data_IF_601817658123
#
_entry.id   IF_601817658123
#
_cell.length_a   1.000
_cell.length_b   1.000
_cell.length_c   1.000
_cell.angle_alpha   90.00
_cell.angle_beta   90.00
_cell.angle_gamma   90.00
#
_symmetry.space_group_name_H-M   'P 1'
#
loop_
_entity.id
_entity.type
_entity.pdbx_description
1 polymer ?
#
# COMPACT_ATOMS: atom_id res chain seq x y z
N UNK A 1 -12.50 -0.23 14.22
CA UNK A 1 -13.39 -0.44 12.85
C UNK A 1 -12.46 -1.41 12.53
N UNK A 2 -13.60 -2.67 12.29
CA UNK A 2 -12.92 -4.12 11.97
C UNK A 2 -12.51 -3.65 10.05
N UNK A 3 -11.08 -4.30 9.85
CA UNK A 3 -10.91 -4.15 8.29
C UNK A 3 -10.86 -5.04 7.79
N UNK A 4 -11.54 -6.32 8.58
CA UNK A 4 -12.71 -7.31 7.06
C UNK A 4 -13.76 -6.94 7.39
N UNK A 5 -14.58 -5.87 7.50
CA UNK A 5 -16.01 -5.83 7.29
C UNK A 5 -16.13 -4.81 5.75
N UNK A 6 -14.72 -4.59 5.11
CA UNK A 6 -15.17 -3.75 3.37
C UNK A 6 -15.94 -4.77 2.70
N UNK A 7 -16.62 -3.85 2.42
CA UNK A 7 -17.67 -4.49 1.28
C UNK A 7 -17.01 -4.56 -0.17
N UNK A 8 -16.28 -5.36 -1.08
CA UNK A 8 -15.91 -5.74 -2.48
C UNK A 8 -17.31 -5.11 -3.20
N UNK A 9 -18.18 -5.23 -3.10
CA UNK A 9 -19.37 -4.23 -4.32
C UNK A 9 -19.52 -3.00 -4.03
N UNK A 10 -19.50 -2.67 -2.60
CA UNK A 10 -19.19 -0.58 -2.93
C UNK A 10 -17.86 -0.29 -3.15
N UNK A 11 -16.77 -1.18 -3.45
CA UNK A 11 -15.41 -1.01 -3.23
C UNK A 11 -15.36 -0.89 -5.35
N UNK A 12 -16.22 -1.80 -5.56
CA UNK A 12 -16.17 -1.65 -7.07
C UNK A 12 -17.17 -0.10 -7.59
N UNK A 13 -18.20 -0.14 -7.29
CA UNK A 13 -19.16 0.98 -7.36
C UNK A 13 -18.92 2.43 -7.10
N UNK A 14 -17.38 2.79 -6.20
CA UNK A 14 -16.94 3.83 -5.49
C UNK A 14 -16.11 3.59 -6.56
N UNK A 15 -15.38 3.15 -6.95
CA UNK A 15 -14.27 3.10 -8.07
C UNK A 15 -14.47 3.23 -9.91
N UNK A 16 -15.79 2.54 -10.04
CA UNK A 16 -16.50 1.84 -11.52
C UNK A 16 -15.32 0.84 -12.08
N UNK A 17 -14.76 0.13 -10.88
CA UNK A 17 -13.80 -0.82 -11.60
C UNK A 17 -14.37 -2.46 -12.07
N UNK A 18 -13.79 -2.96 -12.28
CA UNK A 18 -14.64 -4.35 -12.85
C UNK A 18 -13.33 -5.07 -12.42
N UNK A 19 -13.62 -6.67 -12.51
CA UNK A 19 -13.08 -8.13 -12.04
C UNK A 19 -11.72 -8.39 -12.69
N UNK A 20 -11.89 -7.92 -13.98
CA UNK A 20 -10.90 -8.43 -14.89
C UNK A 20 -9.52 -7.95 -15.29
N UNK A 21 -8.96 -7.43 -14.21
CA UNK A 21 -7.84 -6.40 -13.84
C UNK A 21 -7.37 -6.64 -12.65
N UNK A 22 -6.33 -7.09 -11.68
CA UNK A 22 -5.74 -6.95 -10.44
C UNK A 22 -6.32 -4.93 -10.06
N UNK A 23 -6.40 -5.00 -8.71
CA UNK A 23 -6.58 -3.58 -8.11
C UNK A 23 -4.70 -2.86 -7.56
N UNK A 24 -4.41 -2.28 -8.08
CA UNK A 24 -3.12 -1.26 -7.17
C UNK A 24 -4.12 -0.20 -6.60
N UNK A 25 -3.34 -0.01 -5.07
CA UNK A 25 -4.08 1.08 -4.68
C UNK A 25 -2.50 1.80 -4.45
N UNK A 26 -2.40 3.23 -4.50
CA UNK A 26 -1.33 4.21 -4.21
C UNK A 26 -1.44 5.09 -3.29
N UNK A 27 -0.93 4.81 -2.26
CA UNK A 27 -1.30 6.37 -0.63
C UNK A 27 -0.22 6.44 -0.67
N UNK A 28 0.21 7.82 -0.83
CA UNK A 28 1.50 8.48 0.33
C UNK A 28 1.61 9.27 1.60
N UNK A 29 0.42 8.78 2.09
CA UNK A 29 0.05 8.74 3.84
C UNK A 29 -0.85 10.02 3.43
N UNK A 30 -1.26 10.98 4.26
CA UNK A 30 -2.19 11.97 4.51
C UNK A 30 -1.92 13.43 3.99
N UNK A 31 -0.75 13.77 3.84
CA UNK A 31 -0.23 14.84 3.14
C UNK A 31 0.17 14.09 1.41
N UNK A 32 0.01 13.19 1.40
CA UNK A 32 0.22 12.85 0.15
C UNK A 32 2.29 12.78 -0.46
N UNK A 33 2.56 12.44 -1.17
CA UNK A 33 3.55 12.40 -1.83
C UNK A 33 3.98 12.74 -3.65
N UNK A 34 4.64 13.92 -3.48
CA UNK A 34 4.66 14.45 -4.72
C UNK A 34 5.30 13.58 -5.74
N UNK A 35 6.61 13.45 -4.68
CA UNK A 35 7.45 12.14 -5.96
C UNK A 35 7.10 10.87 -6.39
N UNK A 36 5.99 9.94 -4.95
CA UNK A 36 5.53 8.88 -6.01
C UNK A 36 4.43 9.48 -6.67
N UNK A 37 3.27 10.34 -6.64
CA UNK A 37 2.24 10.79 -7.22
C UNK A 37 2.59 11.29 -8.73
N UNK A 38 3.97 11.80 -9.40
CA UNK A 38 4.89 11.57 -10.48
C UNK A 38 5.20 10.51 -10.92
N UNK A 39 5.78 9.83 -10.20
CA UNK A 39 5.97 8.39 -10.91
C UNK A 39 5.04 7.83 -11.24
N UNK A 40 3.96 7.41 -10.52
CA UNK A 40 2.95 6.79 -10.85
C UNK A 40 2.44 7.40 -12.35
N UNK A 41 2.04 8.61 -11.60
CA UNK A 41 1.44 9.32 -13.65
C UNK A 41 1.53 9.18 -14.27
N UNK A 42 3.63 9.47 -14.42
CA UNK A 42 4.18 9.35 -15.42
C UNK A 42 4.43 7.85 -16.39
N UNK A 43 3.84 6.75 -15.27
CA UNK A 43 4.21 5.52 -15.79
C UNK A 43 2.47 5.03 -16.01
N UNK A 44 1.70 5.68 -15.95
CA UNK A 44 0.55 5.61 -15.99
C UNK A 44 -0.09 4.41 -17.09
N UNK A 45 0.18 4.60 -18.42
CA UNK A 45 0.16 3.92 -19.54
C UNK A 45 0.60 2.22 -19.19
N UNK A 46 1.81 1.94 -18.76
CA UNK A 46 2.32 1.16 -18.09
C UNK A 46 1.69 0.43 -17.25
N UNK A 47 1.04 0.86 -15.86
CA UNK A 47 0.32 0.15 -14.78
C UNK A 47 -1.05 0.47 -15.33
N UNK A 48 -1.86 0.50 -16.26
CA UNK A 48 -2.53 0.63 -16.66
C UNK A 48 -2.69 -0.73 -17.72
N UNK A 49 -1.66 -1.32 -17.79
CA UNK A 49 -1.64 -2.44 -18.98
C UNK A 49 -2.17 -3.95 -18.28
N UNK A 50 -1.95 -4.07 -16.75
CA UNK A 50 -1.96 -5.41 -16.03
C UNK A 50 -2.98 -4.92 -14.59
N UNK A 51 -2.84 -3.47 -14.19
CA UNK A 51 -3.78 -3.07 -13.17
C UNK A 51 -4.94 -1.96 -13.67
N UNK A 52 -5.95 -1.89 -12.48
CA UNK A 52 -6.62 -0.87 -12.17
C UNK A 52 -6.35 -0.06 -11.15
N UNK A 53 -6.27 1.11 -10.98
CA UNK A 53 -5.49 1.94 -9.93
C UNK A 53 -6.26 2.83 -9.37
N UNK A 54 -5.89 2.86 -7.80
CA UNK A 54 -6.80 3.69 -7.14
C UNK A 54 -5.51 4.86 -6.45
N UNK A 55 -5.68 5.80 -6.72
CA UNK A 55 -4.63 6.75 -5.68
C UNK A 55 -5.20 7.74 -4.99
N UNK A 56 -4.92 7.53 -3.66
CA UNK A 56 -4.78 8.11 -2.79
C UNK A 56 -3.65 9.31 -2.73
N UNK A 57 -3.96 10.54 -3.82
CA UNK A 57 -3.04 11.56 -3.86
C UNK A 57 -2.71 12.29 -2.62
N UNK A 58 -3.36 12.75 -1.57
CA UNK A 58 -3.34 13.61 -0.89
C UNK A 58 -3.88 15.05 -1.13
N UNK A 59 -4.01 15.82 -0.21
CA UNK A 59 -5.01 16.81 -0.27
C UNK A 59 -4.25 18.09 -0.82
N UNK A 60 -4.99 18.35 -2.31
CA UNK A 60 -4.71 19.50 -2.93
C UNK A 60 -4.22 18.94 -4.08
N UNK A 61 -3.84 17.61 -4.31
CA UNK A 61 -2.94 16.84 -5.09
C UNK A 61 -3.62 16.06 -6.28
N UNK A 62 -4.78 15.72 -6.55
CA UNK A 62 -5.83 15.19 -7.42
C UNK A 62 -5.01 16.42 -8.30
N UNK A 63 -4.76 15.79 -10.04
CA UNK A 63 -4.79 15.74 -11.07
C UNK A 63 -5.96 15.57 -11.98
N UNK A 64 -6.92 16.55 -12.28
CA UNK A 64 -8.28 16.82 -12.69
C UNK A 64 -8.17 16.43 -14.42
N UNK A 65 -6.25 16.65 -14.89
CA UNK A 65 -6.45 16.60 -16.22
C UNK A 65 -6.41 15.50 -16.62
N UNK A 66 -6.05 14.40 -15.81
CA UNK A 66 -5.78 12.55 -16.15
C UNK A 66 -7.44 12.18 -15.78
N UNK A 67 -7.87 11.54 -17.31
CA UNK A 67 -9.08 11.22 -17.40
C UNK A 67 -8.60 9.73 -18.60
N UNK A 68 -8.53 8.55 -17.62
CA UNK A 68 -8.39 7.13 -18.06
C UNK A 68 -8.97 6.34 -17.53
N UNK A 69 -9.33 5.31 -18.12
CA UNK A 69 -10.07 4.45 -17.75
C UNK A 69 -9.39 3.58 -16.94
N UNK A 70 -10.07 3.07 -15.67
CA UNK A 70 -9.24 1.99 -14.97
C UNK A 70 -8.37 3.07 -13.94
N UNK A 71 -8.14 4.05 -14.05
CA UNK A 71 -7.58 5.06 -12.84
C UNK A 71 -8.41 5.72 -12.34
N UNK A 72 -8.44 6.08 -10.86
CA UNK A 72 -9.44 6.99 -10.09
C UNK A 72 -8.50 7.87 -9.45
N UNK A 73 -8.73 9.10 -8.88
CA UNK A 73 -7.82 9.59 -7.82
C UNK A 73 -8.74 9.91 -6.97
N UNK A 74 -7.85 9.96 -5.22
CA UNK A 74 -9.03 10.73 -4.45
C UNK A 74 -7.56 11.67 -3.45
N UNK A 75 -8.21 13.20 -3.12
CA UNK A 75 -7.57 13.28 -2.08
C UNK A 75 -6.77 12.80 -0.99
N UNK A 76 -7.89 12.27 -0.32
CA UNK A 76 -8.56 11.35 0.60
C UNK A 76 -9.79 10.90 1.31
N UNK A 77 -9.73 9.38 1.53
CA UNK A 77 -10.28 8.61 1.95
C UNK A 77 -10.49 8.43 3.09
N UNK A 78 -11.41 8.17 3.74
CA UNK A 78 -11.95 8.08 5.22
C UNK A 78 -12.62 6.71 5.47
N UNK A 79 -14.17 7.03 5.68
CA UNK A 79 -15.12 5.96 5.67
C UNK A 79 -15.10 5.28 4.59
N UNK A 80 -14.48 5.27 3.37
CA UNK A 80 -15.03 4.00 2.26
C UNK A 80 -13.35 3.37 2.24
N UNK A 81 -12.79 3.54 3.18
CA UNK A 81 -11.19 3.00 2.85
C UNK A 81 -10.92 1.48 3.29
N UNK A 82 -11.88 0.94 4.33
CA UNK A 82 -12.47 -0.50 4.24
C UNK A 82 -12.40 -1.22 2.87
N UNK A 83 -13.82 -0.47 2.28
CA UNK A 83 -14.21 -1.13 0.90
C UNK A 83 -13.29 -0.49 -0.02
N UNK A 84 -12.33 -0.28 -0.36
CA UNK A 84 -11.30 0.15 -1.27
C UNK A 84 -10.10 -0.85 -0.84
N UNK A 85 -9.78 -1.11 0.34
CA UNK A 85 -8.69 -2.13 0.73
C UNK A 85 -9.32 -3.97 0.26
N UNK A 86 -10.50 -3.61 0.41
CA UNK A 86 -11.37 -5.08 0.10
C UNK A 86 -11.18 -5.13 -1.33
N UNK A 87 -11.34 -4.57 -2.27
CA UNK A 87 -10.87 -4.70 -4.04
C UNK A 87 -9.57 -4.54 -3.89
N UNK A 88 -8.37 -4.25 -3.07
CA UNK A 88 -7.19 -3.62 -3.70
C UNK A 88 -6.28 -5.74 -3.47
N UNK A 89 -5.58 -5.74 -4.77
CA UNK A 89 -4.94 -6.76 -4.67
C UNK A 89 -3.24 -6.53 -4.33
N UNK A 90 -2.57 -5.36 -4.88
CA UNK A 90 -1.23 -4.99 -4.49
C UNK A 90 -1.46 -3.25 -3.64
N UNK A 91 -0.66 -2.90 -2.67
CA UNK A 91 -0.69 -1.65 -2.61
C UNK A 91 1.01 -1.34 -2.65
N UNK A 92 0.95 0.43 -3.17
CA UNK A 92 2.04 0.84 -3.20
C UNK A 92 2.26 1.64 -1.88
N UNK A 93 2.89 2.52 -0.84
CA UNK A 93 2.50 3.10 0.23
C UNK A 93 3.91 3.45 0.53
N UNK A 94 3.98 4.20 1.50
CA UNK A 94 5.07 4.74 2.50
C UNK A 94 4.59 3.78 3.98
N UNK A 95 6.19 3.37 4.62
CA UNK A 95 5.98 2.27 5.02
C UNK A 95 5.62 3.17 6.72
N UNK A 96 4.71 3.34 7.06
CA UNK A 96 3.88 4.15 8.38
C UNK A 96 3.53 2.85 8.84
N UNK A 97 3.88 2.26 10.05
CA UNK A 97 3.28 1.37 10.92
C UNK A 97 1.79 0.50 11.19
N UNK A 98 1.34 1.68 11.31
CA UNK A 98 -0.44 1.20 11.18
C UNK A 98 -0.71 1.02 9.47
N UNK A 99 -0.29 1.64 8.54
CA UNK A 99 -0.84 1.52 7.29
C UNK A 99 0.06 0.09 6.94
N UNK A 100 0.85 -0.46 7.07
CA UNK A 100 1.76 -1.92 7.08
C UNK A 100 1.03 -3.04 7.99
N UNK A 101 0.66 -2.47 9.41
CA UNK A 101 -0.26 -3.33 9.56
C UNK A 101 -1.54 -3.89 9.24
N UNK A 102 -2.01 -2.77 8.45
CA UNK A 102 -3.73 -3.40 8.07
C UNK A 102 -3.26 -4.06 6.84
N UNK A 103 -2.48 -3.61 5.90
CA UNK A 103 -1.98 -4.36 4.52
C UNK A 103 -1.95 -5.74 5.07
N UNK A 104 -0.82 -6.00 6.19
CA UNK A 104 -0.66 -7.36 6.69
C UNK A 104 -1.44 -8.09 7.48
N UNK A 105 -2.62 -7.43 8.00
CA UNK A 105 -3.69 -8.41 8.55
C UNK A 105 -4.50 -8.57 6.90
N UNK A 106 -5.04 -8.01 6.58
CA UNK A 106 -5.84 -7.92 4.92
C UNK A 106 -5.07 -9.07 4.10
N UNK A 107 -3.74 -9.32 4.49
CA UNK A 107 -3.29 -10.30 2.98
C UNK A 107 -2.49 -9.76 2.27
N UNK A 108 -2.20 -8.03 1.91
CA UNK A 108 -2.17 -7.31 0.69
C UNK A 108 -0.88 -7.20 0.56
N UNK A 109 -0.06 -7.95 -0.74
CA UNK A 109 1.07 -7.54 -0.85
C UNK A 109 1.53 -6.12 -0.95
N UNK A 110 3.01 -5.96 -0.34
CA UNK A 110 3.08 -3.97 -0.30
C UNK A 110 4.43 -3.73 -1.20
N UNK A 111 4.57 -3.18 -2.11
CA UNK A 111 5.74 -2.39 -2.18
C UNK A 111 5.82 -0.91 -1.53
N UNK A 112 6.73 -1.23 -0.18
CA UNK A 112 6.97 0.11 0.12
C UNK A 112 8.06 1.19 0.03
N UNK A 113 7.27 2.64 0.12
CA UNK A 113 8.53 3.52 -0.12
C UNK A 113 8.80 4.50 1.11
N UNK A 114 9.82 4.07 1.92
CA UNK A 114 9.77 5.23 2.95
C UNK A 114 10.32 6.24 2.80
N UNK A 115 9.95 7.03 3.50
CA UNK A 115 10.35 8.44 3.85
C UNK A 115 11.94 8.56 3.93
N UNK A 116 12.76 9.51 3.29
CA UNK A 116 14.10 9.82 3.12
C UNK A 116 14.67 9.85 4.90
N UNK A 117 15.70 10.54 5.13
CA UNK A 117 16.22 10.57 6.38
C UNK A 117 15.96 12.58 6.86
N UNK A 118 16.14 13.08 5.46
CA UNK A 118 15.36 14.58 5.59
C UNK A 118 14.53 15.12 5.92
N UNK A 119 13.09 13.78 5.53
CA UNK A 119 11.52 13.84 6.22
C UNK A 119 11.40 13.03 7.03
N UNK A 120 12.00 12.40 7.46
CA UNK A 120 11.77 11.36 8.85
C UNK A 120 12.90 10.90 9.85
N UNK A 121 12.73 10.67 10.89
CA UNK A 121 13.55 9.70 12.03
C UNK A 121 14.27 8.60 11.31
N UNK A 122 14.09 7.62 10.48
CA UNK A 122 14.68 6.58 9.91
C UNK A 122 13.60 5.75 10.31
N UNK A 123 12.54 5.94 11.05
CA UNK A 123 11.15 4.72 11.51
C UNK A 123 10.76 3.79 10.26
N UNK A 124 9.95 4.55 9.35
CA UNK A 124 10.22 3.89 8.12
C UNK A 124 10.82 3.21 7.24
N UNK A 125 12.11 3.70 7.25
CA UNK A 125 13.18 3.21 6.66
C UNK A 125 13.33 1.78 7.10
N UNK A 126 13.01 1.74 8.66
CA UNK A 126 13.64 0.32 9.72
C UNK A 126 12.08 -0.65 9.12
N UNK A 127 11.00 0.16 9.10
CA UNK A 127 9.94 -0.72 8.94
C UNK A 127 10.03 -1.68 7.94
N UNK A 128 10.42 -0.54 6.47
CA UNK A 128 10.19 -1.34 5.26
C UNK A 128 10.94 -2.24 4.79
N UNK A 129 12.07 -2.37 5.63
CA UNK A 129 13.55 -3.10 5.37
C UNK A 129 12.89 -4.21 6.36
N UNK A 130 12.08 -4.27 7.27
CA UNK A 130 12.19 -5.24 8.08
C UNK A 130 10.78 -6.34 7.80
N UNK A 131 10.17 -5.53 7.35
CA UNK A 131 8.50 -6.32 6.42
C UNK A 131 8.90 -7.04 5.18
N UNK A 132 10.44 -6.01 4.43
CA UNK A 132 10.88 -7.01 2.93
C UNK A 132 11.72 -8.25 3.97
N UNK A 133 12.73 -8.21 4.87
CA UNK A 133 13.28 -9.17 5.28
C UNK A 133 12.56 -10.54 5.50
N UNK A 134 10.96 -10.10 6.11
CA UNK A 134 10.37 -11.31 6.29
C UNK A 134 9.61 -11.69 5.05
N UNK A 135 10.13 -11.38 4.48
CA UNK A 135 9.31 -11.72 2.94
C UNK A 135 7.52 -11.91 2.87
N UNK A 136 7.60 -10.21 2.87
CA UNK A 136 5.82 -9.60 2.86
C UNK A 136 5.85 -8.46 2.04
N UNK A 137 6.81 -7.92 1.37
CA UNK A 137 6.97 -7.38 0.30
C UNK A 137 8.55 -6.81 -0.37
N UNK A 138 8.17 -5.74 -0.71
CA UNK A 138 9.38 -5.55 -1.61
C UNK A 138 9.18 -4.19 -0.68
N UNK A 139 10.69 -2.92 -1.30
CA UNK A 139 10.50 -1.54 -0.66
C UNK A 139 11.65 -1.04 -1.78
N UNK A 140 11.48 0.21 -1.70
CA UNK A 140 12.48 0.98 -2.96
C UNK A 140 12.20 2.27 -1.97
N UNK A 141 13.79 3.09 -1.49
CA UNK A 141 13.95 3.95 -0.97
C UNK A 141 13.73 5.53 -1.62
N UNK A 142 13.01 6.22 -1.24
CA UNK A 142 12.34 6.98 -2.35
C UNK A 142 12.86 7.76 -3.02
N UNK A 143 14.49 8.23 -2.80
CA UNK A 143 15.46 8.77 -3.42
C UNK A 143 16.42 7.67 -4.29
N UNK A 144 15.65 6.61 -4.87
CA UNK A 144 15.70 5.72 -5.83
C UNK A 144 14.80 5.03 -6.64
N UNK A 145 13.64 5.73 -6.27
CA UNK A 145 12.56 5.91 -6.75
C UNK A 145 12.03 5.90 -8.51
N UNK A 146 12.42 5.65 -9.33
CA UNK A 146 12.31 5.18 -10.66
C UNK A 146 11.02 4.47 -11.51
N UNK A 147 10.69 5.22 -12.64
CA UNK A 147 9.91 4.25 -13.19
C UNK A 147 10.62 2.49 -13.59
N UNK A 148 11.59 2.28 -14.14
CA UNK A 148 12.31 1.31 -13.77
C UNK A 148 12.19 0.40 -13.05
N UNK A 149 12.61 0.42 -11.45
CA UNK A 149 12.53 -0.35 -10.41
C UNK A 149 10.82 -0.25 -9.99
N UNK A 150 10.12 0.77 -10.12
CA UNK A 150 8.68 0.62 -9.96
C UNK A 150 8.25 -0.46 -10.47
N UNK A 151 8.35 -0.62 -11.57
CA UNK A 151 7.46 -1.89 -12.77
C UNK A 151 8.21 -3.15 -12.20
N UNK A 152 9.81 -2.90 -11.86
CA UNK A 152 10.43 -4.46 -11.38
C UNK A 152 10.00 -4.99 -10.47
N UNK A 153 9.54 -3.94 -9.18
CA UNK A 153 9.45 -4.18 -7.90
C UNK A 153 8.35 -5.13 -8.09
N UNK A 154 7.20 -4.24 -8.73
CA UNK A 154 5.58 -4.94 -8.86
C UNK A 154 5.50 -6.33 -9.69
N UNK A 155 6.32 -6.07 -10.79
CA UNK A 155 6.55 -7.47 -11.25
C UNK A 155 6.88 -8.62 -10.47
N UNK A 156 7.92 -8.21 -9.67
CA UNK A 156 8.38 -9.44 -8.83
C UNK A 156 7.80 -9.88 -7.44
N UNK A 157 6.65 -8.86 -7.00
CA UNK A 157 5.60 -9.37 -6.03
C UNK A 157 4.70 -10.09 -6.59
N UNK A 158 4.31 -9.94 -8.50
CA UNK A 158 3.05 -10.69 -8.56
C UNK A 158 3.32 -11.93 -8.97
N UNK A 159 4.85 -12.11 -9.25
CA UNK A 159 5.77 -13.54 -9.43
C UNK A 159 5.79 -14.26 -8.23
N UNK A 160 6.00 -13.89 -7.47
CA UNK A 160 5.96 -14.52 -5.77
C UNK A 160 4.67 -14.17 -4.68
N UNK A 161 3.62 -13.23 -5.53
CA UNK A 161 2.46 -13.15 -4.91
C UNK A 161 2.12 -14.46 -3.65
N UNK A 162 1.87 -15.87 -4.21
CA UNK A 162 1.65 -16.97 -3.40
C UNK A 162 2.56 -17.39 -1.85
N UNK A 163 3.53 -16.86 -2.26
CA UNK A 163 4.79 -16.76 -1.24
C UNK A 163 4.61 -15.93 -0.38
N UNK A 164 4.77 -14.41 -0.41
CA UNK A 164 4.38 -13.25 0.41
C UNK A 164 3.30 -13.49 0.51
N UNK A 165 1.58 -14.06 0.41
CA UNK A 165 0.61 -14.41 1.04
C UNK A 165 0.81 -15.02 1.58
N UNK A 166 1.58 -16.39 2.04
CA UNK A 166 1.40 -17.55 2.76
C UNK A 166 2.35 -17.18 3.94
N UNK A 167 3.76 -15.87 3.73
CA UNK A 167 4.35 -15.61 5.13
C UNK A 167 3.93 -14.47 5.79
N UNK A 168 2.87 -14.15 5.08
CA UNK A 168 1.38 -12.84 5.47
C UNK A 168 1.07 -13.97 6.43
N UNK A 169 0.46 -15.06 6.52
CA UNK A 169 -0.05 -15.59 6.85
C UNK A 169 0.00 -16.62 8.40
N UNK A 170 1.44 -16.60 8.20
CA UNK A 170 2.55 -17.31 9.01
C UNK A 170 2.51 -16.04 10.94
N UNK A 171 2.53 -14.94 10.48
CA UNK A 171 2.14 -13.74 11.27
C UNK A 171 0.69 -13.82 12.19
N UNK A 172 -0.61 -14.56 11.06
CA UNK A 172 -1.28 -14.33 12.24
C UNK A 172 -1.55 -15.41 12.62
N UNK A 173 -1.06 -16.36 12.87
CA UNK A 173 -0.80 -17.60 13.45
C UNK A 173 0.04 -17.34 14.33
N UNK A 174 1.35 -16.59 14.24
CA UNK A 174 2.05 -16.48 15.68
C UNK A 174 1.31 -15.42 16.51
N UNK A 175 0.57 -14.81 16.86
CA UNK A 175 0.23 -13.42 17.31
C UNK A 175 -1.26 -13.76 17.36
N UNK A 176 -1.88 -13.61 18.97
CA UNK A 176 -3.09 -13.60 19.42
C UNK A 176 -3.59 -12.14 19.46
N UNK A 177 -4.47 -11.43 19.53
CA UNK A 177 -5.08 -10.01 19.86
C UNK A 177 -3.99 -9.64 21.28
N UNK A 178 -3.93 -10.66 21.85
CA UNK A 178 -3.03 -10.76 23.37
C UNK A 178 -2.13 -10.24 23.24
N UNK A 179 -1.37 -11.13 22.32
CA UNK A 179 0.31 -10.80 22.47
C UNK A 179 0.50 -10.18 21.82
N UNK A 180 -0.16 -9.18 20.93
CA UNK A 180 -0.12 -7.57 20.23
C UNK A 180 -0.20 -6.78 20.93
N UNK A 181 -1.25 -7.08 21.82
CA UNK A 181 -1.50 -5.84 22.74
C UNK A 181 -0.21 -5.61 24.20
N UNK A 182 0.33 -6.95 24.51
CA UNK A 182 1.35 -6.64 25.35
C UNK A 182 2.70 -6.25 25.19
N UNK A 183 2.58 -6.96 23.56
CA UNK A 183 4.17 -6.13 22.82
C UNK A 183 4.11 -4.92 22.21
N UNK A 184 2.89 -4.01 21.87
CA UNK A 184 2.76 -2.82 21.86
C UNK A 184 2.88 -1.73 23.42
N UNK A 185 2.09 -2.75 24.64
CA UNK A 185 2.71 -2.14 25.68
C UNK A 185 3.85 -2.20 26.51
N UNK A 186 4.79 -2.91 25.97
CA UNK A 186 6.26 -3.45 26.18
C UNK A 186 6.77 -2.84 25.53
N UNK A 187 6.77 -2.25 24.29
CA UNK A 187 7.54 -1.30 23.78
C UNK A 187 7.56 0.24 23.43
N UNK A 188 6.14 0.51 24.30
CA UNK A 188 6.10 1.99 24.87
C UNK A 188 6.56 1.82 26.22
N UNK A 189 6.69 1.00 27.03
CA UNK A 189 7.07 1.07 28.31
C UNK A 189 8.68 1.37 28.56
N UNK A 190 9.22 0.61 27.18
CA UNK A 190 10.75 0.37 27.52
C UNK A 190 11.24 1.58 26.55
N UNK A 191 10.45 2.68 26.12
CA UNK A 191 11.37 3.90 25.85
C UNK A 191 11.26 5.14 26.78
#
# INVERSE_FOLDING_TARGET
EDLKQGNKERGYQLTGFNTDKKVLLVMGGSLGSKKLNETIRENLEALLHDYQIIHLTGKGLVDNTIDKKGYVQFEFVKDDLTDLLAITDTVVSRAGSNAIYEFLTLRIPMLLIPLGLDQSRGDQIDNAKNFESKGYGRHIPEDQLTEVNLLQELNDIELHRESIIKQMETYQESYTKEDLFDKIIHDALNK
#
